data_IF_967243125367
#
_entry.id   IF_967243125367
#
_cell.length_a   1.000
_cell.length_b   1.000
_cell.length_c   1.000
_cell.angle_alpha   90.00
_cell.angle_beta   90.00
_cell.angle_gamma   90.00
#
_symmetry.space_group_name_H-M   'P 1'
#
loop_
_entity.id
_entity.type
_entity.pdbx_description
1 polymer ?
#
# COMPACT_ATOMS: atom_id res chain seq x y z
N UNK A 1 4.09 -3.81 29.49
CA UNK A 1 3.58 -2.89 29.19
C UNK A 1 4.08 -2.28 27.97
N UNK A 2 3.28 -2.30 26.68
CA UNK A 2 3.61 -2.13 25.42
C UNK A 2 3.39 -0.13 25.43
N UNK A 3 4.40 0.61 25.28
CA UNK A 3 4.81 2.05 25.22
C UNK A 3 4.13 1.97 23.82
N UNK A 4 3.37 3.30 23.85
CA UNK A 4 2.32 3.09 22.68
C UNK A 4 3.54 4.25 22.12
N UNK A 5 4.10 3.74 21.04
CA UNK A 5 4.61 4.58 20.10
C UNK A 5 3.57 5.09 19.21
N UNK A 6 3.99 6.80 18.90
CA UNK A 6 2.71 7.38 17.75
C UNK A 6 3.94 7.88 16.76
N UNK A 7 3.23 7.62 15.18
CA UNK A 7 4.19 8.65 14.35
C UNK A 7 2.93 10.06 14.49
N UNK A 8 3.45 10.84 13.99
CA UNK A 8 2.44 12.35 13.81
C UNK A 8 2.26 12.15 11.95
N UNK A 9 0.89 11.85 11.79
CA UNK A 9 0.25 12.51 9.89
C UNK A 9 0.21 13.67 10.29
N UNK A 10 1.44 14.15 9.12
CA UNK A 10 1.07 15.53 8.84
C UNK A 10 0.17 15.83 7.68
N UNK A 11 0.12 15.22 7.10
CA UNK A 11 -1.21 15.35 5.58
C UNK A 11 -1.94 13.89 5.70
N UNK A 12 -2.96 14.49 4.82
CA UNK A 12 -4.01 13.44 4.07
C UNK A 12 -4.00 13.74 3.24
N UNK A 13 -3.84 12.93 1.64
CA UNK A 13 -4.26 13.33 0.45
C UNK A 13 -3.86 12.52 -0.50
N UNK A 14 -3.94 12.69 -1.85
CA UNK A 14 -3.94 11.60 -3.14
C UNK A 14 -2.61 11.88 -3.32
N UNK A 15 -1.96 10.78 -3.72
CA UNK A 15 -0.45 11.03 -4.18
C UNK A 15 -0.76 10.70 -6.08
N UNK A 16 0.23 11.07 -6.78
CA UNK A 16 0.88 10.15 -8.02
C UNK A 16 1.12 8.67 -7.44
N UNK A 17 1.09 7.22 -8.14
CA UNK A 17 1.92 6.23 -8.04
C UNK A 17 2.11 5.84 -9.51
N UNK A 18 3.03 5.29 -9.62
CA UNK A 18 3.31 4.31 -10.78
C UNK A 18 2.72 2.68 -10.60
N UNK A 19 1.80 2.62 -11.45
CA UNK A 19 1.01 1.29 -11.53
C UNK A 19 1.45 0.08 -12.73
N UNK A 20 1.52 -1.08 -12.19
CA UNK A 20 1.78 -1.98 -13.45
C UNK A 20 0.94 -2.77 -13.43
N UNK A 21 -0.06 -2.81 -14.83
CA UNK A 21 -0.81 -3.54 -15.62
C UNK A 21 -0.63 -5.20 -15.82
N UNK A 22 0.65 -5.17 -15.64
CA UNK A 22 1.30 -6.64 -16.65
C UNK A 22 2.26 -6.64 -17.95
N UNK A 23 1.80 -5.11 -18.31
CA UNK A 23 2.31 -4.80 -19.54
C UNK A 23 3.24 -3.92 -19.02
N UNK A 24 2.93 -2.46 -18.87
CA UNK A 24 3.33 -1.37 -18.80
C UNK A 24 2.88 -0.40 -17.72
N UNK A 25 4.05 0.24 -16.98
CA UNK A 25 4.16 0.85 -16.17
C UNK A 25 2.60 2.55 -16.60
N UNK A 26 1.71 2.59 -15.90
CA UNK A 26 0.71 3.98 -15.66
C UNK A 26 0.94 4.76 -14.89
N UNK A 27 0.46 6.05 -14.81
CA UNK A 27 0.78 6.99 -13.64
C UNK A 27 -0.62 6.66 -13.41
N UNK A 28 -1.36 6.42 -11.96
CA UNK A 28 -2.10 6.40 -11.67
C UNK A 28 -2.06 7.08 -9.72
N UNK A 29 -3.49 7.32 -9.20
CA UNK A 29 -3.62 7.84 -8.08
C UNK A 29 -4.33 7.18 -7.15
N UNK A 30 -3.23 7.25 -5.84
CA UNK A 30 -3.56 6.66 -4.80
C UNK A 30 -4.00 7.67 -3.55
N UNK A 31 -5.08 7.63 -3.11
CA UNK A 31 -6.22 8.38 -2.27
C UNK A 31 -5.97 8.19 -0.84
N UNK A 32 -6.07 8.85 0.17
CA UNK A 32 -6.13 8.83 1.34
C UNK A 32 -4.89 8.15 1.65
N UNK A 33 -4.08 8.74 1.52
CA UNK A 33 -2.39 8.57 1.86
C UNK A 33 -1.86 9.21 2.68
N UNK A 34 -1.43 8.78 3.88
CA UNK A 34 -1.00 9.97 5.23
C UNK A 34 0.22 10.04 4.63
N UNK A 35 0.89 11.45 4.94
CA UNK A 35 2.25 12.13 4.98
C UNK A 35 2.51 11.87 6.56
N UNK A 36 3.83 11.19 6.48
CA UNK A 36 4.57 11.10 7.98
C UNK A 36 5.93 11.30 7.32
N UNK A 37 6.39 12.45 7.83
CA UNK A 37 7.82 12.98 7.21
C UNK A 37 8.70 12.25 8.12
N UNK A 38 8.42 11.48 8.91
CA UNK A 38 8.94 10.70 10.32
C UNK A 38 9.57 9.06 9.47
N UNK A 39 8.84 9.18 8.45
CA UNK A 39 8.74 7.49 8.04
C UNK A 39 9.37 8.32 6.53
N UNK A 40 10.56 7.24 5.87
CA UNK A 40 10.59 7.48 4.81
C UNK A 40 9.72 7.30 3.42
N UNK A 41 8.65 7.04 3.96
CA UNK A 41 7.59 6.08 3.07
C UNK A 41 6.15 6.63 3.70
N UNK A 42 5.92 6.92 2.76
CA UNK A 42 4.07 7.12 2.47
C UNK A 42 2.78 5.91 3.19
N UNK A 43 1.97 6.30 4.17
CA UNK A 43 1.26 5.05 4.57
C UNK A 43 0.23 4.75 3.61
N UNK A 44 -0.30 4.21 3.48
CA UNK A 44 -1.66 3.49 3.03
C UNK A 44 -2.43 2.35 4.07
N UNK A 45 -3.56 2.85 4.01
CA UNK A 45 -4.88 2.18 5.18
C UNK A 45 -5.07 1.05 4.27
N UNK A 46 -4.77 -0.09 4.81
CA UNK A 46 -4.95 -1.56 4.90
C UNK A 46 -6.35 -1.57 4.51
N UNK A 47 -7.14 -1.36 5.64
CA UNK A 47 -8.71 -1.56 5.99
C UNK A 47 -9.25 -0.65 5.37
N UNK A 48 -8.72 0.26 4.85
CA UNK A 48 -9.73 1.05 3.16
C UNK A 48 -9.48 0.27 2.11
N UNK A 49 -8.72 -0.52 1.96
CA UNK A 49 -8.55 -1.84 0.74
C UNK A 49 -9.36 -2.42 1.54
N UNK A 50 -9.92 -3.07 2.71
CA UNK A 50 -10.70 -4.00 2.66
C UNK A 50 -12.19 -3.41 2.64
N UNK A 51 -12.95 -2.68 3.50
CA UNK A 51 -13.62 -1.33 3.33
C UNK A 51 -14.03 -1.61 1.75
N UNK A 52 -13.23 -1.71 0.77
CA UNK A 52 -13.95 -2.14 -0.58
C UNK A 52 -14.07 -3.17 -0.93
N UNK A 53 -13.91 -4.16 -0.23
CA UNK A 53 -14.50 -5.79 -0.32
C UNK A 53 -13.09 -6.17 -1.09
N UNK A 54 -11.93 -5.65 -0.89
CA UNK A 54 -10.42 -6.30 -0.95
C UNK A 54 -10.10 -6.98 -0.04
N UNK A 55 -9.54 -8.24 -0.18
CA UNK A 55 -9.03 -9.59 0.66
C UNK A 55 -7.62 -9.04 0.84
N UNK A 56 -6.74 -9.13 1.72
CA UNK A 56 -5.64 -9.35 2.04
C UNK A 56 -4.92 -10.54 2.27
N UNK A 57 -4.14 -11.13 1.79
CA UNK A 57 -3.09 -12.09 1.87
C UNK A 57 -1.85 -12.11 2.52
N UNK A 58 -1.48 -12.15 3.76
CA UNK A 58 0.21 -11.61 4.06
C UNK A 58 0.84 -12.84 4.17
N UNK A 59 2.25 -12.79 4.06
CA UNK A 59 3.30 -13.71 4.33
C UNK A 59 4.52 -13.05 4.56
N UNK A 60 5.24 -14.15 5.07
CA UNK A 60 6.75 -13.17 5.26
C UNK A 60 7.57 -12.34 4.18
N UNK A 61 7.07 -12.50 3.04
CA UNK A 61 8.11 -11.37 2.48
C UNK A 61 7.10 -10.90 1.45
N UNK A 62 5.83 -10.91 1.13
CA UNK A 62 4.98 -10.91 0.22
C UNK A 62 3.21 -10.25 0.77
N UNK A 63 2.64 -9.11 1.04
CA UNK A 63 1.02 -9.03 1.19
C UNK A 63 0.56 -8.87 -0.07
N UNK A 64 -0.32 -9.39 -0.16
CA UNK A 64 -1.36 -9.23 -1.64
C UNK A 64 -2.70 -8.87 -1.20
N UNK A 65 -3.31 -8.12 -1.81
CA UNK A 65 -4.69 -7.64 -2.00
C UNK A 65 -5.34 -7.94 -3.38
N UNK A 66 -6.44 -9.11 -2.68
CA UNK A 66 -7.47 -9.22 -4.20
C UNK A 66 -8.51 -8.69 -4.08
N UNK A 67 -9.74 -9.05 -5.27
CA UNK A 67 -10.77 -8.17 -5.05
C UNK A 67 -11.52 -9.78 -6.29
N UNK A 68 -12.55 -10.21 -6.33
CA UNK A 68 -13.17 -11.18 -7.06
C UNK A 68 -12.24 -12.39 -7.37
N UNK A 69 -11.04 -12.77 -6.62
CA UNK A 69 -9.82 -13.24 -6.84
C UNK A 69 -8.56 -12.90 -7.74
N UNK A 70 -8.82 -11.65 -8.48
CA UNK A 70 -7.95 -10.91 -8.94
C UNK A 70 -6.94 -10.19 -7.99
N UNK A 71 -5.35 -10.39 -8.55
CA UNK A 71 -4.71 -9.33 -7.62
C UNK A 71 -4.04 -8.25 -7.79
N UNK A 72 -5.01 -7.20 -7.12
CA UNK A 72 -4.79 -5.98 -7.70
C UNK A 72 -3.70 -5.28 -6.51
N UNK A 73 -3.41 -5.19 -5.63
CA UNK A 73 -1.83 -5.24 -4.79
C UNK A 73 -0.94 -6.26 -4.60
N UNK A 74 0.26 -5.81 -5.01
CA UNK A 74 1.11 -6.91 -4.19
C UNK A 74 2.38 -5.78 -3.62
N UNK A 75 2.75 -6.15 -2.37
CA UNK A 75 3.73 -5.29 -1.77
C UNK A 75 4.60 -6.85 -1.42
N UNK A 76 6.08 -6.55 -2.04
CA UNK A 76 7.56 -7.45 -1.69
C UNK A 76 8.17 -6.77 -0.74
N UNK A 77 8.53 -7.86 0.22
CA UNK A 77 9.47 -7.40 1.25
C UNK A 77 11.31 -7.91 0.93
N UNK A 78 12.19 -6.87 0.57
CA UNK A 78 13.02 -7.61 0.38
C UNK A 78 14.63 -6.71 1.27
N UNK A 79 14.99 -7.50 1.72
CA UNK A 79 16.24 -7.00 2.75
C UNK A 79 15.95 -5.42 3.50
N UNK A 80 15.31 -5.64 4.18
CA UNK A 80 14.59 -4.83 5.14
C UNK A 80 13.63 -3.62 4.64
N UNK A 81 13.76 -3.83 2.95
CA UNK A 81 13.01 -2.57 2.25
C UNK A 81 11.54 -3.20 1.60
N UNK A 82 10.32 -2.25 2.24
CA UNK A 82 9.03 -3.14 1.57
C UNK A 82 8.96 -1.94 0.47
N UNK A 83 8.68 -2.68 -0.91
CA UNK A 83 8.30 -2.33 -2.13
C UNK A 83 6.96 -2.67 -2.70
N UNK A 84 5.94 -1.55 -2.55
CA UNK A 84 4.89 -1.83 -3.16
C UNK A 84 4.31 -1.42 -4.68
N UNK A 85 3.78 -2.74 -5.15
CA UNK A 85 3.16 -2.45 -6.41
C UNK A 85 1.61 -2.36 -6.67
N UNK A 86 1.03 -1.83 -7.39
CA UNK A 86 -0.01 -1.37 -7.51
C UNK A 86 -0.62 -1.93 -8.96
N UNK A 87 -1.12 -3.39 -8.83
CA UNK A 87 -1.42 -3.36 -10.17
C UNK A 87 -3.02 -3.26 -10.55
N UNK A 88 -2.87 -2.62 -11.55
CA UNK A 88 -4.02 -1.49 -12.34
C UNK A 88 -4.93 -2.62 -13.05
N UNK A 89 -5.93 -3.38 -13.51
CA UNK A 89 -6.18 -4.16 -14.11
C UNK A 89 -8.05 -4.24 -14.56
#
# INVERSE_FOLDING_TARGET
>A
MAGKISLKAEGRGSIIVHTYDGESWTLNHLANVLYVPDLQYNLFSANAALDRGMVEISHKFETRFTKHGKTIIIGKRKHEISKLFIMQI
#
